data_IF_828892776266
#
_entry.id   IF_828892776266
#
_cell.length_a   1.000
_cell.length_b   1.000
_cell.length_c   1.000
_cell.angle_alpha   90.00
_cell.angle_beta   90.00
_cell.angle_gamma   90.00
#
_symmetry.space_group_name_H-M   'P 1'
#
loop_
_entity.id
_entity.type
_entity.pdbx_description
1 polymer ?
#
# COMPACT_ATOMS: atom_id res chain seq x y z
N UNK A 1 -8.27 17.31 -19.09
CA UNK A 1 -9.16 16.57 -20.34
C UNK A 1 -9.14 15.00 -19.94
N UNK A 2 -10.28 14.91 -19.92
CA UNK A 2 -10.75 12.86 -19.38
C UNK A 2 -10.15 12.13 -20.94
N UNK A 3 -10.75 12.83 -21.99
CA UNK A 3 -9.94 11.86 -23.40
C UNK A 3 -8.41 11.54 -23.42
N UNK A 4 -7.66 13.07 -22.48
CA UNK A 4 -6.55 12.84 -22.81
C UNK A 4 -5.94 12.12 -21.58
N UNK A 5 -6.05 11.82 -20.40
CA UNK A 5 -5.94 11.30 -19.45
C UNK A 5 -6.11 9.36 -19.79
N UNK A 6 -7.48 9.25 -20.85
CA UNK A 6 -7.23 7.56 -20.89
C UNK A 6 -7.03 7.11 -22.27
N UNK A 7 -6.15 8.20 -23.16
CA UNK A 7 -5.31 7.64 -24.27
C UNK A 7 -4.00 7.55 -23.40
N UNK A 8 -3.43 8.73 -22.27
CA UNK A 8 -2.12 8.08 -21.67
C UNK A 8 -2.24 7.04 -20.63
N UNK A 9 -3.65 6.44 -20.49
CA UNK A 9 -3.56 5.16 -19.74
C UNK A 9 -3.39 4.35 -20.62
N UNK A 10 -4.12 4.14 -21.85
CA UNK A 10 -3.60 2.97 -22.67
C UNK A 10 -2.72 2.81 -23.70
N UNK A 11 -1.73 3.74 -23.89
CA UNK A 11 -0.38 4.44 -24.03
C UNK A 11 0.39 3.37 -23.29
N UNK A 12 0.72 3.83 -21.40
CA UNK A 12 1.20 2.84 -20.65
C UNK A 12 1.06 1.49 -20.65
N UNK A 13 -0.30 1.20 -20.74
CA UNK A 13 -0.72 -0.05 -20.78
C UNK A 13 -0.17 -1.08 -21.57
N UNK A 14 0.18 -0.30 -22.51
CA UNK A 14 0.97 -1.21 -24.10
C UNK A 14 2.63 -0.78 -23.29
N UNK A 15 3.55 0.17 -23.18
CA UNK A 15 4.79 0.36 -22.94
C UNK A 15 5.16 0.67 -21.34
N UNK A 16 4.28 -0.14 -20.67
CA UNK A 16 4.46 -0.16 -19.03
C UNK A 16 5.91 0.25 -18.69
N UNK A 17 6.27 1.78 -17.79
CA UNK A 17 7.14 1.73 -17.66
C UNK A 17 7.05 2.68 -16.22
N UNK A 18 8.38 2.62 -15.30
CA UNK A 18 8.18 2.70 -14.22
C UNK A 18 8.20 4.12 -13.57
N UNK A 19 8.95 4.62 -14.83
CA UNK A 19 8.49 6.06 -14.50
C UNK A 19 7.54 7.08 -14.77
N UNK A 20 5.96 6.80 -15.14
CA UNK A 20 4.88 7.04 -15.31
C UNK A 20 3.76 6.83 -14.10
N UNK A 21 4.86 6.09 -13.00
CA UNK A 21 4.17 6.18 -11.76
C UNK A 21 3.60 7.50 -11.01
N UNK A 22 4.98 8.56 -11.00
CA UNK A 22 4.58 9.96 -10.51
C UNK A 22 3.62 10.47 -11.16
N UNK A 23 3.38 10.63 -12.33
CA UNK A 23 2.89 11.10 -13.31
C UNK A 23 1.44 10.77 -12.92
N UNK A 24 1.26 9.38 -13.06
CA UNK A 24 -0.29 9.69 -13.02
C UNK A 24 -0.57 9.58 -11.46
N UNK A 25 -0.14 9.74 -10.46
CA UNK A 25 -0.19 9.78 -9.19
C UNK A 25 -1.05 11.56 -9.00
N UNK A 26 0.55 12.50 -9.81
CA UNK A 26 0.00 13.46 -9.93
C UNK A 26 -1.45 13.88 -10.65
N UNK A 27 -1.87 13.05 -11.53
CA UNK A 27 -3.32 13.03 -12.23
C UNK A 27 -4.67 12.62 -11.07
N UNK A 28 -3.99 11.89 -9.78
CA UNK A 28 -4.94 11.75 -9.19
C UNK A 28 -5.24 12.70 -8.44
N UNK A 29 -3.94 13.31 -7.99
CA UNK A 29 -4.45 14.65 -7.33
C UNK A 29 -4.82 15.59 -7.45
N UNK A 30 -4.48 15.92 -9.08
CA UNK A 30 -5.15 16.99 -9.72
C UNK A 30 -7.05 16.90 -9.70
N UNK A 31 -7.27 15.41 -9.65
CA UNK A 31 -8.86 15.64 -9.73
C UNK A 31 -8.97 14.79 -11.12
N UNK A 32 -9.73 13.65 -11.38
CA UNK A 32 -10.04 12.66 -12.75
C UNK A 32 -11.52 12.92 -12.23
N UNK A 33 -12.19 12.11 -13.25
CA UNK A 33 -13.61 11.66 -13.47
C UNK A 33 -13.23 10.37 -12.46
N UNK A 34 -14.26 9.47 -12.51
CA UNK A 34 -14.86 8.20 -11.61
C UNK A 34 -14.01 7.46 -12.68
N UNK A 35 -14.58 7.49 -13.92
CA UNK A 35 -13.96 6.78 -15.08
C UNK A 35 -12.22 6.46 -15.38
N UNK A 36 -11.90 7.51 -14.88
CA UNK A 36 -10.24 7.80 -15.10
C UNK A 36 -9.60 7.54 -13.78
N UNK A 37 -10.18 7.43 -13.15
CA UNK A 37 -9.66 7.11 -11.57
C UNK A 37 -9.38 5.42 -11.90
N UNK A 38 -10.59 4.61 -11.97
CA UNK A 38 -10.51 3.33 -12.33
C UNK A 38 -9.52 2.86 -13.37
N UNK A 39 -8.98 3.37 -14.77
CA UNK A 39 -8.12 3.33 -15.24
C UNK A 39 -6.91 3.02 -14.76
N UNK A 40 -6.59 4.49 -14.11
CA UNK A 40 -5.64 4.44 -13.29
C UNK A 40 -4.89 3.59 -12.69
N UNK A 41 -5.94 3.33 -11.34
CA UNK A 41 -6.35 1.92 -10.88
C UNK A 41 -6.17 0.86 -10.98
N UNK A 42 -6.68 0.25 -11.91
CA UNK A 42 -6.79 -1.03 -12.46
C UNK A 42 -5.24 -0.74 -13.55
N UNK A 43 -4.89 0.06 -14.46
CA UNK A 43 -2.93 -0.04 -14.52
C UNK A 43 -2.04 -0.20 -13.77
N UNK A 44 -2.28 0.59 -12.50
CA UNK A 44 -1.12 0.44 -11.65
C UNK A 44 -0.74 -1.14 -10.85
N UNK A 45 -2.76 -1.40 -10.74
CA UNK A 45 -2.58 -3.25 -10.09
C UNK A 45 -2.46 -4.28 -11.23
N UNK A 46 -2.19 -3.68 -12.81
CA UNK A 46 -1.44 -4.65 -13.91
C UNK A 46 -0.51 -4.44 -13.97
N UNK A 47 0.66 -4.02 -13.43
CA UNK A 47 2.18 -3.58 -13.56
C UNK A 47 2.96 -5.15 -12.89
N UNK A 48 3.36 -5.39 -13.29
CA UNK A 48 4.20 -6.85 -13.38
C UNK A 48 5.30 -6.89 -12.64
N UNK A 49 6.26 -5.49 -13.15
CA UNK A 49 7.92 -5.40 -12.74
C UNK A 49 7.49 -5.11 -11.17
N UNK A 50 8.69 -5.64 -10.64
CA UNK A 50 8.98 -5.74 -9.20
C UNK A 50 9.56 -4.18 -9.04
N UNK A 51 10.22 -3.31 -10.36
CA UNK A 51 10.89 -2.54 -9.88
C UNK A 51 9.62 -1.33 -9.52
N UNK A 52 8.46 -1.77 -9.84
CA UNK A 52 7.51 -0.60 -9.59
C UNK A 52 7.22 -0.52 -8.03
N UNK A 53 7.71 -1.50 -7.67
CA UNK A 53 7.52 -1.19 -5.95
C UNK A 53 8.03 0.05 -5.25
N UNK A 54 9.27 0.37 -5.40
CA UNK A 54 9.89 1.89 -4.86
C UNK A 54 9.11 2.67 -5.19
N UNK A 55 8.75 2.73 -6.55
CA UNK A 55 8.28 4.22 -6.98
C UNK A 55 6.76 4.32 -6.46
N UNK A 56 5.62 3.04 -5.93
CA UNK A 56 4.90 3.14 -5.51
C UNK A 56 4.91 3.37 -4.27
N UNK A 57 5.84 3.19 -3.65
CA UNK A 57 6.16 3.25 -1.82
C UNK A 57 6.66 4.63 -1.92
N UNK A 58 7.53 5.09 -2.59
CA UNK A 58 7.79 6.37 -2.58
C UNK A 58 6.39 7.71 -2.76
N UNK A 59 5.68 7.49 -3.58
CA UNK A 59 3.68 8.51 -3.48
C UNK A 59 3.66 7.84 -2.29
N UNK A 60 3.56 6.79 -1.96
CA UNK A 60 2.50 6.18 -0.79
C UNK A 60 3.08 6.89 0.90
N UNK A 61 4.55 7.49 0.79
CA UNK A 61 5.44 7.59 1.52
C UNK A 61 4.99 9.13 1.86
N UNK A 62 4.83 9.93 0.81
CA UNK A 62 5.34 11.00 0.46
C UNK A 62 4.13 11.65 1.03
N UNK A 63 4.26 12.45 2.01
CA UNK A 63 2.94 13.58 2.82
C UNK A 63 2.26 14.24 1.44
N UNK A 64 3.07 14.68 0.43
CA UNK A 64 2.36 15.64 -0.82
C UNK A 64 1.48 14.85 -1.06
N UNK A 65 1.19 13.39 -1.14
CA UNK A 65 0.24 12.64 -1.61
C UNK A 65 -1.06 12.10 -0.94
N UNK A 66 -0.63 11.86 0.66
CA UNK A 66 -1.47 11.97 1.28
C UNK A 66 -2.83 11.93 1.04
N UNK A 67 -3.73 13.13 0.28
CA UNK A 67 -5.01 12.66 0.08
C UNK A 67 -5.07 11.60 -1.12
N UNK A 68 -4.22 10.75 -1.90
CA UNK A 68 -4.51 9.70 -2.66
C UNK A 68 -3.95 8.35 -2.30
N UNK A 69 -3.31 8.48 -1.13
CA UNK A 69 -2.80 7.38 -0.35
C UNK A 69 -3.67 5.98 0.03
N UNK A 70 -4.42 6.31 0.47
CA UNK A 70 -5.71 5.09 0.09
C UNK A 70 -5.87 4.31 -0.93
N UNK A 71 -6.07 5.38 -2.13
CA UNK A 71 -6.39 4.81 -3.51
C UNK A 71 -5.16 4.11 -3.95
N UNK A 72 -3.77 4.66 -3.46
CA UNK A 72 -2.64 3.95 -4.19
C UNK A 72 -2.62 2.66 -3.15
N UNK A 73 -2.67 2.49 -2.18
CA UNK A 73 -3.09 1.18 -1.63
C UNK A 73 -4.14 -0.18 -1.96
N UNK A 74 -5.07 0.75 -2.50
CA UNK A 74 -5.93 -0.30 -2.94
C UNK A 74 -5.33 -1.03 -4.38
N UNK A 75 -4.32 -0.48 -5.02
CA UNK A 75 -3.68 -1.04 -6.18
C UNK A 75 -2.55 -1.72 -5.20
N UNK A 76 -2.42 -1.77 -4.60
CA UNK A 76 -1.47 -2.91 -3.82
C UNK A 76 -2.21 -4.56 -4.11
N UNK A 77 -3.24 -4.06 -2.86
CA UNK A 77 -3.51 -5.90 -2.87
C UNK A 77 -4.56 -6.15 -3.99
N UNK A 78 -4.24 -5.48 -4.95
CA UNK A 78 -5.10 -6.12 -6.17
C UNK A 78 -3.59 -6.70 -7.43
N UNK A 79 -2.53 -6.21 -6.87
CA UNK A 79 -1.65 -6.29 -8.11
C UNK A 79 -0.73 -8.03 -7.62
N UNK A 80 0.13 -8.76 -8.33
CA UNK A 80 0.87 -9.64 -8.53
C UNK A 80 2.43 -9.33 -8.05
N UNK A 81 2.18 -7.94 -8.34
CA UNK A 81 3.75 -7.86 -7.51
C UNK A 81 3.86 -7.88 -5.87
N UNK A 82 5.38 -8.98 -5.93
CA UNK A 82 5.04 -8.63 -4.22
C UNK A 82 5.94 -7.80 -3.75
N UNK A 83 5.12 -6.96 -2.46
CA UNK A 83 5.91 -5.88 -1.73
C UNK A 83 5.99 -6.56 -0.44
N UNK A 84 6.57 -8.09 -0.34
CA UNK A 84 6.87 -8.29 0.70
C UNK A 84 7.67 -7.91 1.40
N UNK A 85 8.73 -7.25 1.12
CA UNK A 85 9.84 -6.08 1.31
C UNK A 85 9.61 -4.89 2.24
N UNK A 86 8.18 -4.38 2.06
CA UNK A 86 7.81 -3.26 2.25
C UNK A 86 6.46 -3.55 3.67
N UNK A 87 6.98 -4.52 4.29
CA UNK A 87 5.73 -5.29 5.32
C UNK A 87 5.44 -4.45 6.39
N UNK A 88 6.87 -3.82 6.91
CA UNK A 88 7.03 -2.98 7.94
C UNK A 88 6.14 -1.08 7.52
N UNK A 89 6.58 -0.54 6.36
CA UNK A 89 5.88 0.65 6.17
C UNK A 89 4.35 0.02 5.98
N UNK A 90 3.12 -0.89 5.73
CA UNK A 90 2.36 -1.25 5.67
C UNK A 90 1.79 -1.13 7.19
N UNK A 91 2.07 -1.85 8.01
CA UNK A 91 2.12 -1.69 9.40
C UNK A 91 2.10 -0.38 10.09
N UNK A 92 2.91 0.17 9.45
CA UNK A 92 3.18 1.67 10.04
C UNK A 92 2.07 2.80 9.63
N UNK A 93 1.67 2.40 8.19
CA UNK A 93 0.53 3.36 7.61
C UNK A 93 -0.68 3.04 8.80
N UNK A 94 -1.00 1.50 8.88
CA UNK A 94 -1.94 0.39 9.55
C UNK A 94 -2.15 1.34 10.88
N UNK A 95 -0.90 1.75 11.48
CA UNK A 95 -1.10 2.21 13.06
C UNK A 95 -1.61 4.13 13.12
N UNK A 96 -1.08 4.69 12.00
CA UNK A 96 -1.30 6.02 11.88
C UNK A 96 -2.42 6.70 10.74
N UNK A 97 -2.79 5.57 10.01
CA UNK A 97 -3.43 6.13 9.07
C UNK A 97 -5.04 5.89 9.76
N UNK A 98 -5.76 6.18 8.31
CA UNK A 98 -7.59 6.13 9.06
C UNK A 98 -7.69 4.79 8.62
N UNK A 99 -8.97 4.64 9.11
CA UNK A 99 -9.87 3.16 8.94
C UNK A 99 -9.36 2.79 7.98
N UNK A 100 -9.99 3.38 6.65
CA UNK A 100 -9.98 2.52 5.28
C UNK A 100 -8.69 2.25 5.31
N UNK A 101 -7.43 3.06 5.57
CA UNK A 101 -6.06 2.41 5.15
C UNK A 101 -5.71 1.17 5.92
N UNK A 102 -5.92 1.55 7.03
CA UNK A 102 -6.06 0.09 8.11
C UNK A 102 -5.98 -1.12 7.59
N UNK A 103 -7.94 -0.89 6.83
CA UNK A 103 -8.37 -2.08 6.37
C UNK A 103 -7.28 -2.85 5.20
N UNK A 104 -6.87 -1.44 4.41
CA UNK A 104 -6.31 -1.53 3.27
C UNK A 104 -4.71 -2.56 3.28
N UNK A 105 -3.80 -1.96 4.28
CA UNK A 105 -2.96 -2.85 4.93
C UNK A 105 -3.11 -3.80 5.56
N UNK A 106 -4.20 -4.04 6.21
CA UNK A 106 -4.35 -5.73 6.79
C UNK A 106 -4.85 -6.48 5.56
N UNK A 107 -5.29 -6.32 4.53
CA UNK A 107 -6.01 -6.91 2.88
C UNK A 107 -4.42 -7.22 2.67
N UNK A 108 -3.65 -6.08 2.15
CA UNK A 108 -2.20 -6.18 1.51
C UNK A 108 -1.42 -7.47 2.16
N UNK A 109 -1.31 -6.90 3.95
CA UNK A 109 -0.17 -7.79 4.13
C UNK A 109 -0.84 -9.52 4.70
N UNK A 110 -1.98 -9.74 4.44
CA UNK A 110 -2.71 -11.11 5.04
C UNK A 110 -2.39 -11.97 3.62
N UNK A 111 -1.69 -10.81 1.98
CA UNK A 111 -1.68 -11.38 1.05
C UNK A 111 -0.53 -11.68 0.92
N UNK A 112 0.63 -11.32 1.43
CA UNK A 112 1.91 -11.40 0.93
C UNK A 112 2.69 -12.83 1.17
N UNK A 113 3.49 -12.95 0.81
CA UNK A 113 3.67 -14.68 0.35
C UNK A 113 5.18 -14.62 1.34
N UNK A 114 5.96 -13.36 1.16
CA UNK A 114 7.52 -13.98 1.55
C UNK A 114 8.41 -13.95 0.60
N UNK A 115 9.31 -14.77 1.05
CA UNK A 115 10.10 -14.66 2.27
C UNK A 115 9.90 -13.00 2.67
N UNK A 116 10.23 -13.08 4.26
CA UNK A 116 10.24 -11.68 5.09
C UNK A 116 11.63 -11.75 5.51
N UNK A 117 12.36 -10.38 5.20
CA UNK A 117 13.65 -10.25 6.58
C UNK A 117 13.13 -10.22 7.77
N UNK A 118 13.99 -10.54 8.47
CA UNK A 118 13.85 -10.30 9.74
C UNK A 118 13.75 -9.42 10.46
N UNK A 119 14.82 -8.57 10.17
CA UNK A 119 14.61 -7.16 10.73
C UNK A 119 13.31 -6.42 10.14
N UNK A 120 12.69 -6.51 8.89
CA UNK A 120 10.89 -6.16 8.84
C UNK A 120 10.19 -6.67 9.18
N UNK A 121 10.07 -8.03 9.73
CA UNK A 121 9.16 -8.43 10.98
C UNK A 121 9.91 -7.44 12.77
N UNK A 122 10.97 -7.05 12.65
CA UNK A 122 10.77 -6.88 14.31
C UNK A 122 10.42 -5.32 14.37
N UNK A 123 10.69 -4.31 12.79
CA UNK A 123 10.28 -2.89 12.52
C UNK A 123 8.69 -3.20 12.85
N UNK A 124 8.28 -4.37 12.36
CA UNK A 124 6.59 -4.31 12.41
C UNK A 124 6.25 -4.32 13.73
N UNK A 125 6.91 -5.08 14.72
CA UNK A 125 6.68 -5.34 16.22
C UNK A 125 6.87 -3.91 16.76
N UNK A 126 7.80 -3.45 16.28
CA UNK A 126 8.01 -2.09 17.18
C UNK A 126 6.99 -1.18 16.74
N UNK A 127 6.51 -1.08 15.72
CA UNK A 127 5.49 -0.12 14.94
C UNK A 127 3.95 -0.58 15.72
N UNK A 128 3.78 -2.11 16.29
CA UNK A 128 2.58 -2.37 16.84
C UNK A 128 2.65 -1.97 18.23
N UNK A 129 3.78 -2.16 18.74
CA UNK A 129 4.66 -1.71 20.13
C UNK A 129 4.50 0.01 20.50
N UNK A 130 4.97 0.71 19.53
CA UNK A 130 5.01 2.03 19.86
C UNK A 130 3.56 2.69 20.07
N UNK A 131 2.74 2.21 19.23
CA UNK A 131 1.14 2.40 18.81
C UNK A 131 0.95 2.07 20.35
N UNK A 132 0.65 1.22 20.47
CA UNK A 132 -0.12 0.69 21.73
C UNK A 132 0.14 1.44 23.34
N UNK A 133 1.87 1.81 23.51
CA UNK A 133 2.57 2.47 24.21
C UNK A 133 1.95 4.12 24.11
N UNK A 134 2.18 4.69 22.85
CA UNK A 134 1.41 5.75 22.80
C UNK A 134 -0.27 6.65 23.04
N UNK A 135 -0.58 5.18 23.63
CA UNK A 135 -1.92 5.56 24.68
C UNK A 135 -2.99 6.11 23.63
N UNK A 136 -3.11 5.63 22.41
CA UNK A 136 -4.05 6.29 21.00
C UNK A 136 -5.49 6.51 21.92
N UNK A 137 -5.94 7.65 20.87
CA UNK A 137 -7.75 7.56 21.06
C UNK A 137 -7.96 6.04 21.06
N UNK A 138 -9.46 5.72 21.85
CA UNK A 138 -9.99 4.59 21.51
C UNK A 138 -10.89 4.50 19.92
N UNK A 139 -10.55 3.14 19.37
CA UNK A 139 -11.30 3.12 18.17
C UNK A 139 -11.27 1.58 17.57
N UNK A 140 -12.64 0.89 18.13
CA UNK A 140 -12.50 0.08 18.86
C UNK A 140 -12.48 -1.35 17.13
N UNK A 141 -12.82 -0.43 16.15
CA UNK A 141 -13.24 -0.87 14.66
C UNK A 141 -11.55 -1.09 14.50
N UNK A 142 -10.59 -0.19 14.28
CA UNK A 142 -9.30 -0.07 14.15
C UNK A 142 -8.50 -1.20 14.88
N UNK A 143 -8.45 -1.25 16.52
CA UNK A 143 -8.18 -2.14 17.29
C UNK A 143 -8.29 -3.36 17.05
N UNK A 144 -9.28 -3.65 16.35
CA UNK A 144 -10.12 -4.99 15.55
C UNK A 144 -8.75 -5.36 14.71
N UNK A 145 -8.48 -4.62 13.44
CA UNK A 145 -8.09 -4.57 12.37
C UNK A 145 -6.40 -4.73 13.24
N UNK A 146 -6.08 -3.79 13.90
CA UNK A 146 -4.49 -3.94 14.15
C UNK A 146 -3.82 -5.41 14.92
N UNK A 147 -5.47 -6.01 15.85
CA UNK A 147 -5.18 -7.06 16.05
C UNK A 147 -5.33 -8.29 15.57
N UNK A 148 -5.76 -8.42 14.35
CA UNK A 148 -5.48 -9.10 13.42
C UNK A 148 -3.78 -9.21 12.54
N UNK A 149 -3.89 -7.82 12.36
CA UNK A 149 -2.20 -7.71 11.49
C UNK A 149 -1.86 -7.54 12.99
N UNK A 150 -1.50 -7.71 14.05
CA UNK A 150 -0.50 -8.14 14.79
C UNK A 150 -0.43 -9.76 15.10
N UNK A 151 -1.40 -10.66 14.68
CA UNK A 151 -2.00 -11.92 14.69
C UNK A 151 -0.75 -12.53 13.56
N UNK A 152 -0.87 -11.87 12.40
CA UNK A 152 -0.15 -12.41 10.59
C UNK A 152 1.42 -11.47 11.10
N UNK A 153 1.38 -11.07 12.36
CA UNK A 153 2.73 -10.58 12.03
C UNK A 153 3.45 -11.73 12.78
N UNK A 154 3.00 -12.05 13.69
CA UNK A 154 3.33 -13.55 14.96
C UNK A 154 3.37 -14.69 14.36
N UNK A 155 2.58 -14.57 12.94
CA UNK A 155 2.56 -15.84 12.29
C UNK A 155 3.80 -15.89 11.55
N UNK A 156 4.05 -14.73 11.03
CA UNK A 156 5.50 -14.84 9.98
C UNK A 156 6.30 -14.85 10.67
N UNK A 157 6.60 -14.17 12.15
CA UNK A 157 7.57 -14.13 12.95
C UNK A 157 8.06 -15.62 13.30
N UNK A 158 7.05 -16.57 13.59
CA UNK A 158 7.15 -18.05 13.93
C UNK A 158 7.54 -18.88 12.95
N UNK A 159 7.46 -18.60 11.17
CA UNK A 159 7.99 -18.99 10.71
C UNK A 159 9.07 -18.89 10.31
N UNK A 160 10.19 -17.72 10.16
CA UNK A 160 11.35 -17.34 10.26
C UNK A 160 12.08 -18.03 11.40
N UNK A 161 11.34 -19.05 12.16
CA UNK A 161 12.02 -19.39 13.09
C UNK A 161 12.60 -21.42 12.89
N UNK A 162 11.43 -21.67 11.80
CA UNK A 162 11.65 -23.05 11.08
C UNK A 162 12.71 -22.67 10.20
#
# INVERSE_FOLDING_TARGET
>A
DSKKVTKAVKSLEAHGDVSSIKPLADKLMAGVSEKNKTEIVELLSSLKDTSVCADVMDVIEDKHYLPIRQTMLSTIWNTKVDFSDYIDDFVLIATTGTFLETLDCLTIIENLEGPFMEENILECQLHLKNYIESNPPRDEQKAELLSEIAIAIKDFNENLQE
#
